data_IF_332055834284
#
_entry.id   IF_332055834284
#
_cell.length_a   1.000
_cell.length_b   1.000
_cell.length_c   1.000
_cell.angle_alpha   90.00
_cell.angle_beta   90.00
_cell.angle_gamma   90.00
#
_symmetry.space_group_name_H-M   'P 1'
#
loop_
_entity.id
_entity.type
_entity.pdbx_description
1 polymer ?
#
# COMPACT_ATOMS: atom_id res chain seq x y z
N UNK A 1 5.25 -10.67 -19.63
CA UNK A 1 6.03 -10.86 -18.03
C UNK A 1 7.65 -10.54 -18.51
N UNK A 2 8.21 -9.65 -17.85
CA UNK A 2 9.90 -10.35 -18.28
C UNK A 2 10.71 -10.33 -16.94
N UNK A 3 11.11 -11.97 -17.04
CA UNK A 3 12.03 -12.25 -15.73
C UNK A 3 13.35 -10.91 -15.61
N UNK A 4 13.47 -10.82 -14.54
CA UNK A 4 14.43 -10.34 -13.85
C UNK A 4 15.62 -11.25 -13.58
N UNK A 5 16.46 -10.75 -14.60
CA UNK A 5 17.73 -11.65 -14.92
C UNK A 5 19.21 -10.18 -15.07
N UNK A 6 20.75 -11.28 -14.98
CA UNK A 6 21.90 -9.40 -15.06
C UNK A 6 21.61 -9.31 -16.74
N UNK A 7 20.64 -9.89 -17.68
CA UNK A 7 20.36 -8.83 -18.61
C UNK A 7 19.43 -7.78 -18.75
N UNK A 8 18.48 -8.17 -17.70
CA UNK A 8 17.55 -7.21 -17.53
C UNK A 8 17.37 -7.02 -16.20
N UNK A 9 18.18 -6.14 -14.98
CA UNK A 9 18.65 -5.92 -13.90
C UNK A 9 17.38 -5.23 -13.39
N UNK A 10 16.42 -4.25 -14.52
CA UNK A 10 15.58 -3.05 -13.92
C UNK A 10 14.38 -3.75 -13.30
N UNK A 11 13.45 -3.06 -12.59
CA UNK A 11 12.24 -3.45 -12.36
C UNK A 11 11.61 -2.38 -12.96
N UNK A 12 10.18 -2.60 -13.54
CA UNK A 12 9.38 -1.58 -14.27
C UNK A 12 8.63 -0.82 -13.53
N UNK A 13 9.37 0.54 -12.99
CA UNK A 13 8.49 1.74 -12.59
C UNK A 13 8.24 1.44 -11.13
N UNK A 14 7.98 2.88 -10.52
CA UNK A 14 7.26 2.10 -9.20
C UNK A 14 6.04 1.99 -8.51
N UNK A 15 5.16 2.03 -9.50
CA UNK A 15 3.95 1.18 -9.92
C UNK A 15 3.62 -0.21 -9.94
N UNK A 16 4.74 -1.17 -10.20
CA UNK A 16 4.87 -2.54 -10.02
C UNK A 16 5.20 -3.14 -9.10
N UNK A 17 5.33 -4.58 -9.24
CA UNK A 17 5.49 -5.60 -8.56
C UNK A 17 6.54 -6.84 -9.09
N UNK A 18 7.13 -7.50 -7.99
CA UNK A 18 8.25 -8.39 -8.20
C UNK A 18 7.09 -9.40 -8.36
N UNK A 19 7.23 -10.56 -9.14
CA UNK A 19 6.76 -12.19 -8.94
C UNK A 19 7.57 -13.09 -8.60
N UNK A 20 7.91 -13.68 -7.79
CA UNK A 20 8.98 -14.08 -7.08
C UNK A 20 8.65 -16.18 -6.73
N UNK A 21 8.99 -16.73 -8.25
CA UNK A 21 9.02 -18.31 -7.74
C UNK A 21 10.38 -19.11 -8.38
N UNK A 22 10.58 -20.07 -7.81
CA UNK A 22 11.83 -20.73 -8.08
C UNK A 22 12.41 -20.74 -9.46
N UNK A 23 11.55 -21.30 -9.96
CA UNK A 23 11.92 -21.42 -11.64
C UNK A 23 11.02 -20.96 -12.45
N UNK A 24 11.04 -21.23 -13.82
CA UNK A 24 9.93 -20.57 -14.69
C UNK A 24 8.68 -21.63 -14.74
N UNK A 25 8.39 -22.71 -14.15
CA UNK A 25 7.48 -23.48 -14.51
C UNK A 25 7.01 -23.56 -13.11
N UNK A 26 7.94 -23.11 -11.82
CA UNK A 26 7.02 -23.43 -10.29
C UNK A 26 5.89 -22.29 -10.32
N UNK A 27 4.68 -22.60 -9.15
CA UNK A 27 3.78 -22.38 -8.79
C UNK A 27 4.56 -20.37 -8.35
N UNK A 28 3.90 -19.52 -8.06
CA UNK A 28 4.20 -18.50 -7.32
C UNK A 28 4.54 -18.26 -6.09
N UNK A 29 5.39 -18.02 -5.44
CA UNK A 29 5.77 -18.22 -4.10
C UNK A 29 5.12 -16.71 -3.22
N UNK A 30 5.75 -15.69 -3.28
CA UNK A 30 5.74 -14.29 -3.16
C UNK A 30 5.53 -13.52 -4.43
N UNK A 31 4.69 -12.45 -3.76
CA UNK A 31 4.23 -10.83 -4.19
C UNK A 31 4.76 -9.72 -3.56
N UNK A 32 5.85 -9.18 -4.12
CA UNK A 32 6.62 -7.45 -3.77
C UNK A 32 6.18 -6.71 -4.59
N UNK A 33 5.23 -5.93 -3.39
CA UNK A 33 4.71 -4.57 -4.25
C UNK A 33 6.46 -3.43 -3.59
N UNK A 34 6.32 -3.01 -5.17
CA UNK A 34 7.39 -1.95 -5.06
C UNK A 34 6.73 -0.34 -4.48
N UNK A 35 7.27 0.12 -3.91
CA UNK A 35 6.75 1.39 -3.00
C UNK A 35 8.32 2.76 -3.41
N UNK A 36 7.23 3.81 -4.56
CA UNK A 36 8.35 4.50 -5.00
C UNK A 36 9.12 5.37 -3.70
N UNK A 37 10.28 6.32 -4.07
CA UNK A 37 10.66 7.28 -3.29
C UNK A 37 10.20 8.48 -3.94
N UNK A 38 10.41 9.66 -3.20
CA UNK A 38 10.81 11.10 -3.82
C UNK A 38 11.61 11.96 -3.00
N UNK A 39 12.84 11.89 -3.39
CA UNK A 39 13.74 12.36 -2.82
C UNK A 39 14.36 12.19 -0.87
N UNK A 40 14.29 10.19 -1.50
CA UNK A 40 14.54 9.68 -0.19
C UNK A 40 13.20 9.48 0.35
N UNK A 41 11.85 10.67 0.51
CA UNK A 41 10.82 10.64 1.21
C UNK A 41 10.05 8.66 0.96
N UNK A 42 9.20 8.19 1.51
CA UNK A 42 8.27 7.40 1.04
C UNK A 42 6.72 8.28 0.08
N UNK A 43 7.07 7.83 -0.88
CA UNK A 43 6.12 8.20 -1.76
C UNK A 43 4.24 7.31 -1.84
N UNK A 44 3.44 7.79 -1.79
CA UNK A 44 2.07 6.84 -2.26
C UNK A 44 2.16 6.62 -3.88
N UNK A 45 2.40 5.11 -4.05
CA UNK A 45 2.40 5.21 -5.53
C UNK A 45 1.14 5.35 -6.43
N UNK A 46 -0.37 5.52 -5.98
CA UNK A 46 -1.45 6.18 -6.65
C UNK A 46 -1.47 7.56 -6.56
N UNK A 47 -0.84 8.41 -5.32
CA UNK A 47 -1.06 9.50 -5.17
C UNK A 47 0.05 10.29 -4.39
N UNK A 48 1.09 10.64 -5.28
CA UNK A 48 2.28 11.15 -5.12
C UNK A 48 2.47 12.85 -4.45
N UNK A 49 1.53 13.28 -4.43
CA UNK A 49 1.01 14.30 -3.41
C UNK A 49 1.21 13.60 -1.91
N UNK A 50 0.67 12.48 -1.54
CA UNK A 50 1.06 11.86 -0.51
C UNK A 50 2.57 11.10 0.05
N UNK A 51 3.37 12.08 -0.21
CA UNK A 51 5.40 11.83 0.06
C UNK A 51 4.93 12.10 2.11
N UNK A 52 5.70 11.22 2.40
CA UNK A 52 6.14 11.16 3.96
C UNK A 52 7.58 10.47 4.39
N UNK A 53 7.68 10.65 5.50
CA UNK A 53 8.98 9.90 6.17
C UNK A 53 8.35 8.76 6.10
N UNK A 54 9.78 7.42 6.07
CA UNK A 54 9.08 5.96 6.40
C UNK A 54 8.80 6.08 7.66
N UNK A 55 9.10 6.76 8.69
CA UNK A 55 8.35 6.91 10.24
C UNK A 55 7.24 6.97 10.35
N UNK A 56 6.66 8.10 9.50
CA UNK A 56 4.80 8.89 9.36
C UNK A 56 4.14 7.93 9.14
N UNK A 57 4.51 6.85 8.03
CA UNK A 57 3.64 6.03 7.30
C UNK A 57 3.57 4.50 7.61
N UNK A 58 4.80 4.29 8.57
CA UNK A 58 5.07 2.81 8.78
C UNK A 58 4.84 2.83 10.31
N UNK A 59 5.15 1.51 11.27
CA UNK A 59 5.35 1.08 12.58
C UNK A 59 5.86 0.05 12.75
N UNK A 60 6.43 0.02 13.85
CA UNK A 60 8.05 -1.42 13.61
C UNK A 60 6.68 -2.09 14.52
N UNK A 61 6.15 -3.20 14.70
CA UNK A 61 5.63 -4.11 15.74
C UNK A 61 6.68 -4.97 16.77
N UNK A 62 6.27 -5.50 17.55
CA UNK A 62 6.88 -6.15 18.88
C UNK A 62 7.65 -7.00 18.33
N UNK A 63 7.44 -8.08 17.26
CA UNK A 63 8.20 -8.70 16.70
C UNK A 63 9.39 -8.30 15.34
N UNK A 64 9.62 -7.07 15.44
CA UNK A 64 10.64 -6.69 14.72
C UNK A 64 10.42 -6.12 13.16
N UNK A 65 9.05 -6.26 12.41
CA UNK A 65 8.55 -6.27 11.67
C UNK A 65 7.92 -4.51 11.16
N UNK A 66 8.28 -3.98 10.10
CA UNK A 66 8.07 -2.92 9.84
C UNK A 66 6.57 -3.08 8.84
N UNK A 67 5.68 -2.43 9.20
CA UNK A 67 4.27 -2.38 8.46
C UNK A 67 4.02 -0.87 8.29
N UNK A 68 3.27 -0.61 7.18
CA UNK A 68 2.10 -0.04 6.76
C UNK A 68 1.49 0.48 7.73
N UNK A 69 0.99 1.92 8.14
CA UNK A 69 0.04 2.24 8.91
C UNK A 69 -1.57 1.85 8.62
N UNK A 70 -2.08 1.08 8.80
CA UNK A 70 -3.70 0.72 8.59
C UNK A 70 -4.62 1.91 7.68
N UNK A 71 -4.08 2.75 7.98
CA UNK A 71 -4.91 3.66 7.48
C UNK A 71 -4.76 4.17 6.12
N UNK A 72 -3.13 4.10 5.93
CA UNK A 72 -2.35 4.32 4.96
C UNK A 72 -2.55 3.24 3.90
N UNK A 73 -2.48 1.86 4.38
CA UNK A 73 -3.52 0.78 3.51
C UNK A 73 -4.67 0.96 3.58
N UNK A 74 -5.84 1.37 3.81
CA UNK A 74 -6.79 1.41 3.49
C UNK A 74 -7.13 2.56 2.85
N UNK A 75 -6.34 3.44 2.40
CA UNK A 75 -6.34 4.55 1.46
C UNK A 75 -5.79 3.97 0.37
N UNK A 76 -4.85 3.02 0.18
CA UNK A 76 -4.78 2.27 -1.29
C UNK A 76 -5.94 1.46 -1.25
N UNK A 77 -6.44 0.77 -0.67
CA UNK A 77 -8.15 -0.22 -0.99
C UNK A 77 -9.42 0.52 -0.97
N UNK A 78 -8.92 1.51 -0.84
CA UNK A 78 -9.97 2.93 -1.02
C UNK A 78 -10.22 3.04 -2.81
N UNK A 79 -8.97 3.10 -3.56
CA UNK A 79 -8.88 3.71 -4.87
C UNK A 79 -9.56 2.02 -5.60
N UNK A 80 -9.18 1.16 -5.40
CA UNK A 80 -10.00 -0.15 -5.64
C UNK A 80 -11.15 -0.51 -5.07
N UNK A 81 -11.64 -0.53 -4.22
CA UNK A 81 -13.24 -0.42 -3.64
C UNK A 81 -13.22 -2.02 -4.20
N UNK A 82 -12.49 -3.04 -4.22
CA UNK A 82 -13.19 -4.53 -4.14
C UNK A 82 -14.27 -5.01 -2.81
N UNK A 83 -14.38 -6.11 -3.26
CA UNK A 83 -15.35 -6.67 -2.02
C UNK A 83 -14.38 -7.37 -0.67
N UNK A 84 -12.92 -7.18 -1.00
CA UNK A 84 -11.88 -7.74 -0.25
C UNK A 84 -12.02 -6.80 0.57
N UNK A 85 -11.73 -5.18 -0.14
CA UNK A 85 -11.26 -4.04 0.52
C UNK A 85 -12.08 -3.26 1.23
N UNK A 86 -13.63 -3.97 0.97
CA UNK A 86 -14.78 -2.95 1.73
C UNK A 86 -14.45 -4.16 3.09
N UNK A 87 -14.09 -5.48 3.22
CA UNK A 87 -14.01 -6.07 4.40
C UNK A 87 -13.01 -6.03 5.29
N UNK A 88 -11.87 -5.38 4.66
CA UNK A 88 -10.63 -5.10 5.47
C UNK A 88 -10.86 -3.78 5.78
N UNK A 89 -11.63 -2.53 5.51
CA UNK A 89 -12.17 -1.70 5.85
C UNK A 89 -13.43 -1.64 7.72
N UNK A 90 -14.19 -2.68 7.13
CA UNK A 90 -14.94 -3.19 8.08
C UNK A 90 -14.29 -3.52 9.53
N UNK A 91 -13.32 -4.54 9.36
CA UNK A 91 -12.55 -5.28 10.24
C UNK A 91 -11.45 -4.47 10.93
N UNK A 92 -10.91 -3.28 10.32
CA UNK A 92 -9.97 -2.87 10.85
C UNK A 92 -10.37 -1.00 11.37
N UNK A 93 -10.85 -0.45 10.54
CA UNK A 93 -12.12 0.77 11.32
C UNK A 93 -12.48 0.97 12.45
N UNK A 94 -13.19 0.21 12.99
CA UNK A 94 -13.21 -0.12 14.07
C UNK A 94 -11.54 0.17 16.28
N UNK A 95 -10.28 -0.36 14.86
CA UNK A 95 -9.63 -0.58 15.99
C UNK A 95 -9.01 0.74 15.27
N UNK A 96 -9.20 1.45 14.45
CA UNK A 96 -8.18 2.57 14.44
C UNK A 96 -8.33 3.59 15.25
N UNK A 97 -7.55 4.25 16.15
CA UNK A 97 -7.72 5.03 17.01
C UNK A 97 -8.56 6.81 16.53
N UNK A 98 -9.00 7.36 16.89
CA UNK A 98 -9.37 7.88 16.28
C UNK A 98 -9.07 9.59 15.79
N UNK A 99 -7.74 10.01 15.81
CA UNK A 99 -6.99 10.72 15.04
C UNK A 99 -6.60 10.05 13.48
N UNK A 100 -6.21 8.35 13.77
CA UNK A 100 -6.25 7.75 12.42
C UNK A 100 -7.49 7.92 11.98
N UNK A 101 -8.27 7.19 12.36
CA UNK A 101 -9.65 8.12 11.70
C UNK A 101 -9.96 8.86 10.96
N UNK A 102 -9.98 10.24 11.18
CA UNK A 102 -10.09 11.53 11.04
C UNK A 102 -8.90 11.62 10.01
N UNK A 103 -8.13 11.36 10.05
CA UNK A 103 -7.10 11.10 8.74
C UNK A 103 -7.57 10.34 7.88
N UNK A 104 -7.84 8.96 7.97
CA UNK A 104 -8.44 8.46 6.45
C UNK A 104 -9.19 9.09 5.95
N UNK A 105 -10.75 9.21 7.07
CA UNK A 105 -11.73 10.39 5.90
C UNK A 105 -11.48 11.44 5.68
N UNK A 106 -10.39 12.45 5.91
CA UNK A 106 -9.80 13.58 5.35
C UNK A 106 -9.25 13.44 3.78
N UNK A 107 -8.47 12.01 3.80
CA UNK A 107 -7.42 11.32 2.87
C UNK A 107 -8.29 10.82 1.37
N UNK A 108 -9.38 9.94 1.97
CA UNK A 108 -10.00 9.50 0.85
C UNK A 108 -11.33 10.59 0.55
N UNK A 109 -12.11 11.97 1.17
CA UNK A 109 -12.37 13.20 0.62
C UNK A 109 -11.27 13.63 0.03
N UNK A 110 -10.04 14.25 -0.21
CA UNK A 110 -9.05 14.53 -0.98
C UNK A 110 -8.64 13.67 -2.07
N UNK A 111 -8.44 12.49 -1.99
CA UNK A 111 -7.43 11.87 -3.20
C UNK A 111 -8.83 11.13 -3.90
N UNK A 112 -9.51 10.74 -3.05
CA UNK A 112 -11.20 10.42 -3.76
C UNK A 112 -12.34 10.41 -3.56
N UNK A 113 -12.66 11.62 -4.04
CA UNK A 113 -13.81 12.33 -3.52
C UNK A 113 -15.34 11.40 -4.13
N UNK A 114 -14.82 11.00 -5.03
CA UNK A 114 -16.18 9.91 -5.51
C UNK A 114 -16.19 8.95 -4.77
N UNK A 115 -15.28 8.00 -3.74
CA UNK A 115 -15.35 6.91 -2.88
C UNK A 115 -16.43 6.32 -2.61
N UNK A 116 -17.01 5.59 -2.48
CA UNK A 116 -18.55 4.83 -2.08
C UNK A 116 -18.20 4.51 -0.56
N UNK A 117 -16.96 4.36 -0.11
CA UNK A 117 -16.86 4.06 1.32
C UNK A 117 -17.54 4.60 2.51
N UNK A 118 -18.34 4.07 2.95
CA UNK A 118 -19.12 5.06 4.08
C UNK A 118 -17.90 4.21 5.41
N UNK A 119 -17.59 5.37 6.06
CA UNK A 119 -16.75 5.07 7.49
C UNK A 119 -18.21 5.50 9.07
N UNK A 120 -18.19 3.92 8.46
CA UNK A 120 -19.89 3.63 10.01
C UNK A 120 -19.05 2.90 10.90
#
# INVERSE_FOLDING_TARGET
MRPLTDEHPEVFGPASQVWVREHGDAPWAIDVPLTPDTDGLWTNKYFPEHTARLDDVTWVADDGIRYLNPEVVLLFKARLHRSKDRHDLDRTWPLLPADKQRWLREAVRRYLPDCPWKFV
#
